data_IF_487139471478
#
_entry.id   IF_487139471478
#
_cell.length_a   1.000
_cell.length_b   1.000
_cell.length_c   1.000
_cell.angle_alpha   90.00
_cell.angle_beta   90.00
_cell.angle_gamma   90.00
#
_symmetry.space_group_name_H-M   'P 1'
#
loop_
_entity.id
_entity.type
_entity.pdbx_description
1 polymer ?
#
# COMPACT_ATOMS: atom_id res chain seq x y z
N UNK A 1 -27.22 4.61 -8.30
CA UNK A 1 -26.96 3.38 -7.61
C UNK A 1 -28.19 2.89 -7.02
N UNK A 2 -29.03 3.20 -6.34
CA UNK A 2 -30.10 2.77 -6.06
C UNK A 2 -30.95 1.75 -6.60
N UNK A 3 -30.64 1.63 -8.07
CA UNK A 3 -31.57 0.59 -8.80
C UNK A 3 -30.57 -0.54 -8.76
N UNK A 4 -29.02 -0.16 -8.71
CA UNK A 4 -28.28 -1.64 -8.41
C UNK A 4 -27.92 -2.37 -7.50
N UNK A 5 -28.95 -2.08 -6.52
CA UNK A 5 -28.78 -2.93 -4.94
C UNK A 5 -30.11 -2.83 -4.52
N UNK A 6 -31.02 -3.25 -5.72
CA UNK A 6 -32.61 -3.33 -5.14
C UNK A 6 -32.77 -4.51 -4.38
N UNK A 7 -32.28 -5.54 -4.87
CA UNK A 7 -32.13 -7.21 -4.18
C UNK A 7 -31.23 -7.00 -2.79
N UNK A 8 -30.34 -6.34 -2.46
CA UNK A 8 -29.56 -5.92 -2.05
C UNK A 8 -30.36 -6.06 -0.53
N UNK A 9 -29.87 -6.35 1.01
CA UNK A 9 -29.62 -6.17 2.22
C UNK A 9 -30.36 -4.91 2.61
N UNK A 10 -31.51 -4.65 3.21
CA UNK A 10 -32.11 -3.58 2.88
C UNK A 10 -31.34 -2.27 3.87
N UNK A 11 -30.85 -2.70 4.65
CA UNK A 11 -29.69 -2.04 5.60
C UNK A 11 -28.94 -1.01 4.40
N UNK A 12 -28.70 -1.53 3.50
CA UNK A 12 -27.88 -0.87 2.26
C UNK A 12 -28.38 0.35 1.43
N UNK A 13 -29.58 0.16 0.80
CA UNK A 13 -30.38 1.30 0.22
C UNK A 13 -31.00 1.82 0.83
N UNK A 14 -30.58 1.38 2.73
CA UNK A 14 -31.17 2.89 3.69
C UNK A 14 -30.04 3.71 3.69
N UNK A 15 -28.92 2.74 4.01
CA UNK A 15 -27.55 4.19 3.89
C UNK A 15 -27.46 4.74 2.78
N UNK A 16 -27.94 4.35 1.11
CA UNK A 16 -27.75 5.10 0.31
C UNK A 16 -28.62 6.20 -0.28
N UNK A 17 -29.66 6.06 0.35
CA UNK A 17 -31.13 7.24 0.64
C UNK A 17 -30.35 8.59 1.41
N UNK A 18 -29.20 8.25 2.39
CA UNK A 18 -28.64 8.60 3.38
C UNK A 18 -27.46 10.16 2.26
N UNK A 19 -27.36 9.60 1.20
CA UNK A 19 -26.46 10.68 0.00
C UNK A 19 -26.64 11.26 -0.45
N UNK A 20 -26.52 12.70 -0.13
CA UNK A 20 -27.01 13.23 -0.98
C UNK A 20 -26.80 13.99 -2.54
N UNK A 21 -25.03 13.23 -2.21
CA UNK A 21 -24.52 13.40 -3.98
C UNK A 21 -23.74 12.15 -3.86
N UNK A 22 -23.17 11.59 -5.07
CA UNK A 22 -22.18 10.26 -5.22
C UNK A 22 -20.95 11.04 -6.44
N UNK A 23 -20.02 10.84 -6.18
CA UNK A 23 -19.15 10.56 -7.40
C UNK A 23 -18.81 9.17 -7.42
N UNK A 24 -19.10 9.10 -9.33
CA UNK A 24 -18.49 7.56 -9.74
C UNK A 24 -16.91 7.79 -10.26
N UNK A 25 -15.80 7.08 -9.50
CA UNK A 25 -14.70 6.53 -9.62
C UNK A 25 -14.31 5.45 -10.65
N UNK A 26 -13.54 5.14 -11.52
CA UNK A 26 -13.28 3.90 -11.96
C UNK A 26 -12.06 3.98 -11.33
N UNK A 27 -11.83 2.46 -10.74
CA UNK A 27 -11.09 1.96 -9.91
C UNK A 27 -9.80 1.78 -11.00
N UNK A 28 -8.62 2.12 -10.74
CA UNK A 28 -7.25 1.84 -11.61
C UNK A 28 -6.35 1.94 -10.66
N UNK A 29 -5.33 0.75 -11.66
CA UNK A 29 -4.18 0.10 -10.80
C UNK A 29 -3.10 0.32 -12.00
N UNK A 30 -1.77 0.10 -11.46
CA UNK A 30 -0.88 0.45 -12.27
C UNK A 30 -0.21 -0.36 -11.97
N UNK A 31 0.25 -1.71 -12.86
CA UNK A 31 1.42 -3.17 -12.79
C UNK A 31 2.22 -2.34 -13.47
N UNK A 32 4.01 -2.85 -12.62
CA UNK A 32 5.18 -2.86 -13.11
C UNK A 32 5.93 -1.99 -12.25
N UNK A 33 7.48 -2.62 -12.82
CA UNK A 33 8.88 -2.10 -11.91
C UNK A 33 9.17 -0.54 -12.34
N UNK A 34 8.50 0.48 -12.08
CA UNK A 34 9.13 1.66 -12.27
C UNK A 34 10.36 2.27 -11.74
N UNK A 35 11.32 3.10 -12.74
CA UNK A 35 12.66 4.06 -11.87
C UNK A 35 11.74 4.85 -11.08
N UNK A 36 11.55 5.01 -9.77
CA UNK A 36 11.08 6.05 -8.46
C UNK A 36 12.36 7.16 -8.74
N UNK A 37 13.26 7.03 -8.85
CA UNK A 37 14.48 8.24 -9.11
C UNK A 37 15.14 8.50 -10.42
N UNK A 38 14.97 9.91 -10.84
CA UNK A 38 15.97 9.88 -11.95
C UNK A 38 17.40 9.51 -12.03
N UNK A 39 18.21 9.08 -12.66
CA UNK A 39 19.42 8.69 -13.06
C UNK A 39 20.63 10.46 -12.65
N UNK A 40 19.96 11.12 -12.46
CA UNK A 40 20.37 12.62 -11.77
C UNK A 40 20.92 12.07 -10.39
N UNK A 41 19.39 11.63 -9.79
CA UNK A 41 19.10 11.86 -8.63
C UNK A 41 18.59 13.51 -8.23
N UNK A 42 18.41 14.00 -8.85
CA UNK A 42 17.25 15.63 -8.92
C UNK A 42 15.58 14.93 -8.62
N UNK A 43 15.02 14.21 -8.74
CA UNK A 43 13.51 13.63 -8.61
C UNK A 43 13.63 12.47 -8.25
N UNK A 44 12.27 12.41 -7.29
CA UNK A 44 11.91 11.09 -6.83
C UNK A 44 10.41 11.37 -7.06
N UNK A 45 9.72 10.29 -7.58
CA UNK A 45 8.44 9.54 -7.24
C UNK A 45 7.71 9.07 -6.37
N UNK A 46 6.67 8.81 -5.62
CA UNK A 46 6.27 8.55 -4.43
C UNK A 46 4.36 8.64 -4.57
N UNK A 47 4.16 7.33 -3.56
CA UNK A 47 2.75 7.52 -3.60
C UNK A 47 2.14 6.68 -4.86
N UNK A 48 1.13 7.04 -5.45
CA UNK A 48 0.23 6.48 -6.38
C UNK A 48 1.11 6.77 -8.04
N UNK A 49 2.09 8.27 -7.56
CA UNK A 49 2.63 7.71 -9.33
C UNK A 49 3.90 6.17 -9.30
N UNK A 50 4.14 5.60 -8.40
CA UNK A 50 4.57 4.60 -8.43
C UNK A 50 4.32 3.26 -8.16
N UNK A 51 3.41 3.61 -6.76
CA UNK A 51 2.62 1.73 -6.26
C UNK A 51 1.05 2.70 -6.46
N UNK A 52 0.23 3.05 -7.49
CA UNK A 52 -1.24 3.12 -7.35
C UNK A 52 -1.65 1.81 -6.83
N UNK A 53 -2.28 1.48 -6.05
CA UNK A 53 -2.87 0.28 -5.81
C UNK A 53 -4.61 0.54 -6.02
N UNK A 54 -5.42 -0.47 -5.69
CA UNK A 54 -7.09 -0.42 -5.73
C UNK A 54 -7.15 -0.36 -3.94
N UNK A 55 -8.53 -0.16 -3.65
CA UNK A 55 -8.42 0.81 -1.84
C UNK A 55 -9.32 -0.49 -1.28
N UNK A 56 -8.82 -1.92 -1.74
CA UNK A 56 -9.80 -2.98 -1.01
C UNK A 56 -8.66 -3.02 0.15
N UNK A 57 -7.74 -2.79 0.45
CA UNK A 57 -6.98 -2.81 1.66
C UNK A 57 -7.04 -1.84 2.10
N UNK A 58 -7.21 -0.74 1.51
CA UNK A 58 -7.13 0.34 2.94
C UNK A 58 -6.05 1.50 2.80
N UNK A 59 -4.80 0.15 2.08
CA UNK A 59 -3.42 1.13 2.43
C UNK A 59 -2.62 1.94 1.79
N UNK A 60 -3.15 2.25 0.67
CA UNK A 60 -2.10 2.71 -0.32
C UNK A 60 -1.99 4.21 0.28
N UNK A 61 -2.55 5.21 1.05
CA UNK A 61 -2.31 6.00 2.00
C UNK A 61 -1.42 5.88 2.91
N UNK A 62 -1.56 4.88 3.68
CA UNK A 62 0.06 4.02 4.77
C UNK A 62 1.27 3.96 3.78
N UNK A 63 1.36 3.10 2.89
CA UNK A 63 2.20 2.94 1.44
C UNK A 63 3.03 4.56 1.14
N UNK A 64 2.01 5.62 1.36
CA UNK A 64 2.68 7.03 0.77
C UNK A 64 3.28 7.56 1.83
N UNK A 65 2.69 7.44 3.40
CA UNK A 65 3.77 7.67 4.25
C UNK A 65 4.90 6.91 4.51
N UNK A 66 4.85 5.65 4.47
CA UNK A 66 6.00 4.73 4.58
C UNK A 66 7.12 5.36 3.44
N UNK A 67 6.75 5.92 2.31
CA UNK A 67 7.63 6.48 1.59
C UNK A 67 8.18 7.24 2.28
N UNK A 68 7.24 8.32 2.28
CA UNK A 68 7.89 9.72 3.56
C UNK A 68 8.83 9.89 4.45
N UNK A 69 8.45 8.23 4.98
CA UNK A 69 9.64 8.49 6.24
C UNK A 69 10.93 8.06 6.20
N UNK A 70 10.47 6.73 5.33
CA UNK A 70 11.80 6.26 4.16
C UNK A 70 12.67 7.44 3.99
N UNK A 71 11.95 8.35 3.13
CA UNK A 71 12.73 9.49 2.33
C UNK A 71 13.44 10.32 3.40
N UNK A 72 12.28 10.69 4.69
CA UNK A 72 12.94 11.68 5.67
C UNK A 72 14.51 10.43 6.63
N UNK A 73 14.26 9.86 6.55
CA UNK A 73 15.55 8.59 7.35
C UNK A 73 16.77 8.64 6.63
N UNK A 74 16.46 8.45 4.79
CA UNK A 74 17.55 8.51 4.27
C UNK A 74 18.08 10.02 3.84
N UNK A 75 17.76 11.00 3.98
CA UNK A 75 18.13 12.04 3.59
C UNK A 75 18.72 12.55 5.24
N UNK A 76 18.10 12.11 5.99
CA UNK A 76 18.78 12.60 7.33
C UNK A 76 20.02 12.28 7.80
N UNK A 77 20.64 11.16 7.03
CA UNK A 77 21.97 10.78 6.91
C UNK A 77 23.02 11.27 6.52
N UNK A 78 22.52 12.60 5.44
CA UNK A 78 23.25 13.25 4.44
C UNK A 78 23.70 14.35 4.93
N UNK A 79 25.54 14.74 5.07
CA UNK A 79 25.79 15.94 5.76
C UNK A 79 25.47 16.86 5.87
N UNK A 80 24.67 17.68 6.68
CA UNK A 80 24.31 18.83 6.63
C UNK A 80 24.75 20.44 7.97
N UNK A 81 26.17 20.33 7.99
CA UNK A 81 26.59 21.12 8.56
C UNK A 81 26.37 22.62 7.33
N UNK A 82 26.51 23.72 7.73
CA UNK A 82 26.48 24.95 7.26
C UNK A 82 27.97 25.13 6.13
N UNK A 83 29.01 24.26 6.22
CA UNK A 83 30.09 24.01 5.40
C UNK A 83 30.13 22.86 4.41
N UNK A 84 28.71 22.38 4.91
CA UNK A 84 28.18 21.28 3.68
C UNK A 84 28.00 21.60 2.34
N UNK A 85 28.88 21.48 1.23
CA UNK A 85 28.69 22.18 0.11
C UNK A 85 27.84 21.03 -0.77
N UNK A 86 26.06 21.43 -1.07
CA UNK A 86 25.37 20.49 -1.91
C UNK A 86 25.74 20.50 -3.36
N UNK A 87 26.84 20.59 -3.89
CA UNK A 87 26.92 20.84 -5.05
C UNK A 87 28.41 20.28 -5.76
N UNK A 88 29.08 19.35 -4.31
CA UNK A 88 29.83 18.53 -4.05
C UNK A 88 29.36 17.21 -4.72
N UNK A 89 30.31 16.45 -5.57
CA UNK A 89 30.09 15.15 -6.27
C UNK A 89 30.41 14.21 -5.14
N UNK A 90 30.96 14.15 -3.88
CA UNK A 90 30.82 13.27 -3.48
C UNK A 90 28.91 13.57 -1.88
N UNK A 91 28.95 14.38 -2.26
CA UNK A 91 27.37 15.05 -1.21
C UNK A 91 26.02 14.25 -2.60
N UNK A 92 26.33 14.61 -3.61
CA UNK A 92 25.58 13.95 -5.06
C UNK A 92 25.61 12.49 -4.72
N UNK A 93 26.86 12.04 -5.05
CA UNK A 93 26.73 10.49 -5.30
C UNK A 93 25.93 10.23 -3.13
N UNK A 94 25.98 10.28 -2.22
CA UNK A 94 25.56 10.08 -1.35
C UNK A 94 24.28 10.57 -1.18
N UNK A 95 23.65 11.25 -2.03
CA UNK A 95 22.20 11.59 -2.20
C UNK A 95 21.90 11.00 -3.46
N UNK A 96 22.07 10.57 -4.13
CA UNK A 96 21.82 9.09 -5.10
C UNK A 96 21.86 8.01 -4.49
N UNK A 97 22.79 7.87 -3.72
CA UNK A 97 22.76 6.49 -3.38
C UNK A 97 21.61 6.13 -2.77
N UNK A 98 21.50 7.42 -1.30
CA UNK A 98 20.51 7.31 -0.52
C UNK A 98 19.16 7.36 -1.02
N UNK A 99 18.72 8.05 -1.97
CA UNK A 99 17.37 7.87 -3.10
C UNK A 99 17.09 6.49 -3.31
N UNK A 100 18.04 6.37 -4.70
CA UNK A 100 17.98 4.66 -5.11
C UNK A 100 17.30 3.43 -4.31
N UNK A 101 17.76 3.78 -2.60
CA UNK A 101 17.16 2.64 -1.72
C UNK A 101 15.99 2.51 -1.78
N UNK A 102 15.31 3.64 -1.74
CA UNK A 102 14.09 3.50 -1.49
C UNK A 102 12.89 2.94 -2.40
N UNK A 103 13.10 2.42 -3.73
CA UNK A 103 12.39 1.48 -4.11
C UNK A 103 12.51 -0.01 -3.65
N UNK A 104 13.71 -0.16 -3.24
CA UNK A 104 14.29 -1.51 -2.59
C UNK A 104 13.54 -2.02 -1.80
N UNK A 105 13.41 -0.84 -0.89
CA UNK A 105 12.97 -0.95 1.03
C UNK A 105 11.47 -0.76 0.94
N UNK A 106 10.54 0.13 0.09
CA UNK A 106 9.49 0.42 0.00
C UNK A 106 8.43 -0.68 -0.80
N UNK A 107 9.35 -0.97 -1.95
CA UNK A 107 8.20 -2.04 -2.74
C UNK A 107 8.69 -3.43 -2.20
N UNK A 108 9.51 -3.64 -1.72
CA UNK A 108 9.94 -5.50 -1.69
C UNK A 108 8.83 -5.82 -0.39
N UNK A 109 8.32 -5.10 0.53
CA UNK A 109 7.32 -5.59 1.42
C UNK A 109 5.90 -5.09 1.26
N UNK A 110 5.78 -4.04 1.29
CA UNK A 110 3.92 -3.36 0.96
C UNK A 110 3.81 -3.60 -0.19
N UNK A 111 4.33 -2.95 -1.85
CA UNK A 111 3.52 -3.09 -2.61
C UNK A 111 3.17 -4.43 -3.20
N UNK A 112 4.48 -5.90 -3.18
CA UNK A 112 3.65 -6.77 -3.10
C UNK A 112 2.93 -7.75 -2.26
N UNK A 113 2.68 -7.45 -1.26
CA UNK A 113 1.96 -7.84 0.09
C UNK A 113 0.44 -7.22 -0.40
N UNK A 114 0.56 -5.55 -0.90
CA UNK A 114 -0.84 -5.44 -1.15
C UNK A 114 -1.62 -5.78 -2.29
N UNK A 115 -0.62 -6.21 -3.52
CA UNK A 115 -1.28 -6.99 -4.29
C UNK A 115 -1.63 -8.16 -4.10
N UNK A 116 -0.79 -8.79 -3.52
CA UNK A 116 -1.00 -10.61 -2.82
C UNK A 116 -2.79 -10.27 -2.43
N UNK A 117 -3.06 -9.23 -1.06
CA UNK A 117 -3.85 -8.93 -0.27
C UNK A 117 -5.21 -9.05 -1.59
N UNK A 118 -5.00 -8.08 -2.66
CA UNK A 118 -6.22 -7.77 -3.24
C UNK A 118 -6.21 -8.53 -4.20
N UNK A 119 -5.53 -9.39 -4.71
CA UNK A 119 -5.88 -10.70 -5.65
C UNK A 119 -6.62 -11.45 -5.07
N UNK A 120 -6.16 -11.20 -3.54
CA UNK A 120 -7.16 -12.52 -2.79
C UNK A 120 -8.55 -11.78 -2.24
N UNK A 121 -8.87 -10.62 -1.67
CA UNK A 121 -9.83 -9.90 -1.11
C UNK A 121 -11.01 -9.59 -2.39
N UNK A 122 -10.68 -8.91 -3.45
CA UNK A 122 -11.25 -8.79 -4.28
C UNK A 122 -12.26 -9.78 -4.87
N UNK A 123 -11.61 -10.73 -5.25
CA UNK A 123 -12.94 -11.63 -5.88
C UNK A 123 -14.06 -12.07 -4.27
N UNK A 124 -13.19 -12.49 -3.16
CA UNK A 124 -13.70 -12.80 -1.53
C UNK A 124 -14.88 -11.89 -1.50
N UNK A 125 -15.08 -10.22 -1.96
CA UNK A 125 -15.91 -9.38 -1.43
C UNK A 125 -16.67 -9.37 -2.63
N UNK A 126 -16.57 -9.79 -3.71
CA UNK A 126 -17.62 -10.11 -4.98
C UNK A 126 -18.20 -11.53 -5.30
N UNK A 127 -17.88 -12.44 -4.59
CA UNK A 127 -18.86 -13.41 -4.74
C UNK A 127 -20.25 -13.66 -4.66
N UNK A 128 -20.53 -13.82 -5.77
CA UNK A 128 -22.46 -14.22 -5.87
C UNK A 128 -23.13 -14.75 -5.12
N UNK A 129 -24.21 -14.86 -4.63
CA UNK A 129 -24.74 -16.02 -3.44
C UNK A 129 -25.01 -17.15 -4.29
N UNK A 130 -24.42 -18.18 -3.39
CA UNK A 130 -24.14 -20.00 -3.52
C UNK A 130 -23.23 -20.47 -2.68
N UNK A 131 -22.60 -21.75 -2.91
CA UNK A 131 -21.74 -22.39 -1.81
C UNK A 131 -20.15 -21.82 -1.65
N UNK A 132 -19.78 -20.96 -2.64
CA UNK A 132 -18.49 -20.13 -2.50
C UNK A 132 -18.54 -18.86 -1.62
N UNK A 133 -19.64 -18.11 -1.86
CA UNK A 133 -19.98 -17.61 -0.82
C UNK A 133 -20.66 -18.18 1.11
N UNK A 134 -21.16 -19.28 0.62
CA UNK A 134 -21.38 -19.92 1.79
C UNK A 134 -19.81 -19.99 3.02
N UNK A 135 -19.36 -20.69 1.97
CA UNK A 135 -18.00 -21.06 2.62
C UNK A 135 -17.21 -20.12 2.98
N UNK A 136 -16.87 -19.01 2.05
CA UNK A 136 -16.36 -17.83 2.86
C UNK A 136 -17.05 -17.13 4.12
N UNK A 137 -17.89 -17.03 3.92
CA UNK A 137 -18.96 -16.52 5.38
C UNK A 137 -18.47 -17.60 6.57
N UNK A 138 -18.45 -18.46 6.42
CA UNK A 138 -18.60 -19.86 7.75
C UNK A 138 -16.77 -19.35 7.72
N UNK A 139 -16.05 -19.32 6.91
CA UNK A 139 -14.18 -19.08 7.55
C UNK A 139 -14.86 -17.93 8.01
N UNK A 140 -15.31 -16.32 7.63
CA UNK A 140 -15.51 -15.36 8.42
C UNK A 140 -15.59 -15.46 9.87
N UNK A 141 -16.49 -16.70 9.98
CA UNK A 141 -17.20 -17.11 11.46
C UNK A 141 -15.87 -17.92 12.24
N UNK A 142 -15.20 -17.75 11.47
CA UNK A 142 -14.20 -18.93 12.31
C UNK A 142 -13.46 -18.37 13.38
N UNK A 143 -13.19 -19.44 14.71
CA UNK A 143 -12.27 -19.06 16.28
C UNK A 143 -11.44 -19.79 16.12
N UNK A 144 -10.11 -20.27 15.96
CA UNK A 144 -9.07 -18.71 15.41
C UNK A 144 -9.44 -18.21 14.03
N UNK A 145 -9.24 -17.07 13.41
CA UNK A 145 -9.21 -16.82 11.95
C UNK A 145 -8.22 -17.60 11.10
N UNK A 146 -8.61 -18.64 10.53
CA UNK A 146 -7.80 -19.29 9.27
C UNK A 146 -6.83 -18.00 8.52
N UNK A 147 -6.06 -18.69 7.52
CA UNK A 147 -4.80 -18.07 6.55
C UNK A 147 -6.59 -18.18 5.52
N UNK A 148 -5.60 -17.00 4.93
CA UNK A 148 -6.49 -16.54 3.59
C UNK A 148 -7.83 -16.23 4.05
N UNK A 149 -8.31 -15.31 4.84
CA UNK A 149 -9.28 -14.95 5.45
C UNK A 149 -9.80 -13.38 4.80
N UNK A 150 -11.14 -13.56 4.52
CA UNK A 150 -11.37 -12.54 3.33
C UNK A 150 -11.04 -11.12 3.91
N UNK A 151 -11.10 -11.22 5.30
CA UNK A 151 -10.64 -9.24 5.79
C UNK A 151 -9.65 -9.47 6.08
N UNK A 152 -8.36 -9.25 4.83
CA UNK A 152 -7.26 -8.87 5.28
C UNK A 152 -6.28 -8.70 6.53
N UNK A 153 -7.19 -7.70 7.42
CA UNK A 153 -7.05 -6.81 8.26
C UNK A 153 -7.01 -7.90 9.67
N UNK A 154 -7.42 -8.80 9.45
CA UNK A 154 -7.83 -10.24 10.11
C UNK A 154 -7.11 -11.74 10.14
N UNK A 155 -6.12 -11.54 9.28
CA UNK A 155 -5.73 -12.57 8.41
C UNK A 155 -4.85 -12.91 8.69
N UNK A 156 -4.12 -13.93 9.98
CA UNK A 156 -3.03 -14.26 10.61
C UNK A 156 -1.66 -14.22 9.49
N UNK A 157 -1.99 -14.70 8.15
CA UNK A 157 -0.27 -14.67 7.13
C UNK A 157 -0.44 -13.45 6.67
N UNK A 158 -1.15 -12.57 6.25
CA UNK A 158 -0.97 -11.07 5.80
C UNK A 158 -1.21 -10.04 6.86
N UNK A 159 -2.00 -9.79 7.44
CA UNK A 159 -1.66 -8.60 8.51
C UNK A 159 -0.32 -8.32 9.10
N UNK A 160 -0.01 -9.33 9.87
CA UNK A 160 1.02 -8.71 10.20
C UNK A 160 2.50 -8.31 9.35
N UNK A 161 1.94 -9.02 7.96
CA UNK A 161 3.12 -8.24 7.10
C UNK A 161 2.71 -7.01 6.19
N UNK A 162 1.12 -6.93 6.33
CA UNK A 162 0.77 -5.40 5.65
C UNK A 162 0.93 -4.36 6.90
N UNK A 163 0.17 -4.93 8.00
CA UNK A 163 0.20 -3.47 8.84
C UNK A 163 1.18 -3.21 10.05
N UNK A 164 2.29 -4.92 10.08
CA UNK A 164 3.48 -4.72 11.35
C UNK A 164 4.69 -4.01 10.44
N UNK A 165 5.00 -3.71 9.46
CA UNK A 165 6.08 -3.45 8.74
C UNK A 165 6.86 -2.34 9.37
N UNK A 166 7.79 -2.45 9.76
CA UNK A 166 8.89 -1.43 10.37
C UNK A 166 9.22 -0.41 9.34
N UNK A 167 9.65 0.29 9.17
CA UNK A 167 10.34 0.83 7.81
C UNK A 167 11.62 1.79 8.68
N UNK A 168 11.23 1.64 9.96
CA UNK A 168 12.83 2.06 10.59
C UNK A 168 13.83 1.23 10.73
N UNK A 169 13.30 0.20 11.28
CA UNK A 169 13.81 -1.26 11.33
C UNK A 169 14.55 -1.70 9.71
N UNK A 170 13.90 -2.00 9.06
CA UNK A 170 13.99 -2.23 7.59
C UNK A 170 15.39 -1.70 7.57
N UNK A 171 15.33 -0.35 7.41
CA UNK A 171 15.84 1.17 7.17
C UNK A 171 17.71 0.57 7.61
N UNK A 172 17.53 0.74 9.34
CA UNK A 172 18.57 0.21 9.86
C UNK A 172 19.47 -1.26 9.19
N UNK A 173 18.75 -2.22 9.15
CA UNK A 173 19.65 -3.41 8.44
C UNK A 173 20.22 -3.09 7.38
N UNK A 174 19.07 -2.53 6.42
CA UNK A 174 19.69 -2.27 4.96
C UNK A 174 21.07 -1.03 4.20
N UNK A 175 21.10 -0.33 5.58
CA UNK A 175 21.61 0.96 5.45
C UNK A 175 22.62 1.27 5.99
N UNK A 176 23.37 -0.03 6.19
CA UNK A 176 24.56 -0.22 6.64
C UNK A 176 25.79 -0.06 5.69
N UNK A 177 26.47 0.65 5.81
CA UNK A 177 27.89 0.92 4.90
C UNK A 177 28.69 0.00 3.98
#
# INVERSE_FOLDING_TARGET
MCALSKDWDPRIPKLLNLCESVQKWRLCIRFGDFDWTHPSGAFLMLGDAVHATLPYLASGAGMSFEDGAILGECLSRLPNSPDTSKTLADFLVAKKHALCRLPGESQATNKDGCWAGEYTTIPLYHLHDGAEQEERDRKMQMVPTPEGEALTWRDPGLAPKLLGYDHIADLRVRFTC
#
